data_IF_140435911596
#
_entry.id   IF_140435911596
#
_cell.length_a   1.000
_cell.length_b   1.000
_cell.length_c   1.000
_cell.angle_alpha   90.00
_cell.angle_beta   90.00
_cell.angle_gamma   90.00
#
_symmetry.space_group_name_H-M   'P 1'
#
loop_
_entity.id
_entity.type
_entity.pdbx_description
1 polymer ?
#
# COMPACT_ATOMS: atom_id res chain seq x y z
N UNK A 1 6.59 -21.86 7.78
CA UNK A 1 7.29 -21.94 6.00
C UNK A 1 6.45 -20.74 5.73
N UNK A 2 7.05 -19.65 4.81
CA UNK A 2 6.21 -18.73 3.81
C UNK A 2 5.59 -19.40 2.95
N UNK A 3 4.62 -19.22 2.69
CA UNK A 3 4.10 -19.59 1.29
C UNK A 3 4.87 -19.06 -0.26
N UNK A 4 4.99 -20.44 -0.63
CA UNK A 4 5.37 -20.14 -1.95
C UNK A 4 5.24 -19.53 -2.58
N UNK A 5 5.86 -18.15 -3.46
CA UNK A 5 5.35 -17.12 -4.37
C UNK A 5 4.95 -16.17 -4.22
N UNK A 6 5.30 -16.09 -2.74
CA UNK A 6 5.13 -14.30 -2.14
C UNK A 6 6.57 -13.67 -1.99
N UNK A 7 6.78 -12.83 -2.28
CA UNK A 7 8.29 -12.38 -2.37
C UNK A 7 7.77 -10.99 -0.92
N UNK A 8 8.72 -11.01 -0.14
CA UNK A 8 8.49 -9.83 0.95
C UNK A 8 10.28 -9.08 0.57
N UNK A 9 9.95 -8.03 0.84
CA UNK A 9 11.20 -6.51 0.84
C UNK A 9 10.44 -6.65 2.05
N UNK A 10 11.87 -5.71 2.71
CA UNK A 10 11.96 -5.03 4.40
C UNK A 10 13.36 -3.73 3.78
N UNK A 11 12.48 -2.51 4.17
CA UNK A 11 13.21 -1.11 3.93
C UNK A 11 13.66 -0.93 5.30
N UNK A 12 14.48 -0.22 5.57
CA UNK A 12 14.88 0.18 6.98
C UNK A 12 15.19 1.95 6.80
N UNK A 13 14.50 2.43 7.24
CA UNK A 13 13.91 4.14 7.20
C UNK A 13 13.61 4.67 8.06
N UNK A 14 13.83 6.27 8.44
CA UNK A 14 13.22 6.84 9.45
C UNK A 14 11.54 6.79 8.78
N UNK A 15 10.75 6.99 10.66
CA UNK A 15 9.33 7.82 9.80
C UNK A 15 8.65 8.89 8.96
N UNK A 16 9.76 9.65 9.16
CA UNK A 16 9.55 10.81 8.55
C UNK A 16 10.08 10.75 6.97
N UNK A 17 10.90 9.71 6.43
CA UNK A 17 11.12 9.42 5.00
C UNK A 17 10.14 8.39 4.63
N UNK A 18 8.88 8.11 5.18
CA UNK A 18 8.35 6.64 4.70
C UNK A 18 7.73 6.97 3.67
N UNK A 19 6.93 8.45 3.86
CA UNK A 19 6.14 8.28 2.23
C UNK A 19 7.24 8.96 1.47
N UNK A 20 8.60 9.30 1.05
CA UNK A 20 8.97 9.78 0.44
C UNK A 20 9.90 8.35 -0.82
N UNK A 21 10.10 7.52 0.44
CA UNK A 21 10.89 5.95 0.26
C UNK A 21 9.68 5.48 -0.42
N UNK A 22 8.28 5.54 -0.13
CA UNK A 22 7.11 5.23 -1.05
C UNK A 22 6.92 5.65 -2.24
N UNK A 23 6.47 7.31 -3.01
CA UNK A 23 7.06 7.25 -4.00
C UNK A 23 7.80 6.75 -4.95
N UNK A 24 8.67 6.48 -4.54
CA UNK A 24 10.21 6.18 -5.54
C UNK A 24 10.29 4.67 -5.65
N UNK A 25 9.12 3.98 -4.83
CA UNK A 25 8.91 2.84 -4.78
C UNK A 25 8.41 2.44 -5.86
N UNK A 26 6.79 2.72 -5.40
CA UNK A 26 5.90 3.53 -6.62
C UNK A 26 6.47 3.75 -8.00
N UNK A 27 7.15 4.98 -8.14
CA UNK A 27 7.70 4.99 -9.60
C UNK A 27 8.76 4.30 -10.12
N UNK A 28 9.60 3.37 -9.40
CA UNK A 28 10.25 2.05 -9.83
C UNK A 28 9.61 1.44 -10.39
N UNK A 29 7.94 1.24 -9.91
CA UNK A 29 7.54 0.43 -10.68
C UNK A 29 6.58 0.24 -11.62
N UNK A 30 6.76 -0.60 -13.10
CA UNK A 30 5.92 -0.26 -13.98
C UNK A 30 4.74 -0.65 -14.10
N UNK A 31 3.72 0.52 -13.88
CA UNK A 31 1.68 -0.08 -13.55
C UNK A 31 1.92 0.26 -12.15
N UNK A 32 2.57 0.62 -11.25
CA UNK A 32 2.14 0.41 -9.77
C UNK A 32 0.62 0.29 -9.31
N UNK A 33 0.35 -0.82 -9.06
CA UNK A 33 -1.03 -1.34 -8.69
C UNK A 33 -1.27 -2.32 -7.01
N UNK A 34 -1.41 -1.92 -5.75
CA UNK A 34 -1.50 -1.89 -4.99
C UNK A 34 -2.11 -1.52 -3.80
N UNK A 35 -2.01 -1.97 -2.14
CA UNK A 35 -2.75 -1.83 -0.95
C UNK A 35 -1.55 -1.65 -0.39
N UNK A 36 -1.46 0.20 0.42
CA UNK A 36 -0.59 0.55 1.48
C UNK A 36 -1.64 0.77 2.66
N UNK A 37 -0.91 -0.88 4.36
CA UNK A 37 -1.71 -0.27 4.91
C UNK A 37 -0.98 0.32 5.91
N UNK A 38 -1.52 1.20 6.91
CA UNK A 38 -1.04 1.84 7.91
C UNK A 38 -1.76 1.77 9.12
N UNK A 39 -0.58 2.52 10.52
CA UNK A 39 -1.51 1.80 11.54
C UNK A 39 -2.49 2.12 12.12
N UNK A 40 -2.95 3.48 11.68
CA UNK A 40 -4.17 4.67 12.23
C UNK A 40 -4.81 5.36 11.20
N UNK A 41 -5.81 5.33 11.40
CA UNK A 41 -6.72 6.52 10.29
C UNK A 41 -5.99 7.57 10.02
N UNK A 42 -5.41 8.53 11.06
CA UNK A 42 -4.93 9.52 10.78
C UNK A 42 -3.71 9.50 9.81
N UNK A 43 -2.77 8.23 9.40
CA UNK A 43 -1.62 8.26 8.79
C UNK A 43 -2.45 8.12 7.41
N UNK A 44 -4.05 6.96 7.72
CA UNK A 44 -4.36 6.83 6.14
C UNK A 44 -4.54 8.18 5.13
N UNK A 45 -5.25 9.61 5.71
CA UNK A 45 -5.67 10.04 5.65
C UNK A 45 -4.78 11.03 5.20
N UNK A 46 -3.77 11.27 5.75
CA UNK A 46 -2.13 12.04 5.55
C UNK A 46 -0.95 11.13 4.38
N UNK A 47 -1.44 10.29 4.38
CA UNK A 47 -0.65 9.57 3.30
C UNK A 47 -1.62 9.74 1.85
N UNK A 48 -2.79 9.23 1.87
CA UNK A 48 -4.06 9.37 0.61
C UNK A 48 -3.96 11.57 0.30
N UNK A 49 -3.91 12.05 1.01
CA UNK A 49 -3.58 13.19 0.82
C UNK A 49 -2.20 13.75 0.13
N UNK A 50 -1.22 13.13 0.65
CA UNK A 50 0.43 13.16 0.12
C UNK A 50 0.57 12.86 -1.39
N UNK A 51 -0.03 11.66 -1.81
CA UNK A 51 -0.16 10.43 -2.27
C UNK A 51 -1.07 11.42 -3.18
N UNK A 52 -1.74 11.66 -3.55
CA UNK A 52 -3.25 12.61 -4.07
C UNK A 52 -2.61 13.98 -4.78
N UNK A 53 -1.51 14.67 -3.94
CA UNK A 53 -1.10 16.16 -4.15
C UNK A 53 -0.03 15.87 -5.43
N UNK A 54 0.80 14.66 -4.98
CA UNK A 54 1.88 14.36 -5.86
C UNK A 54 1.62 13.70 -7.46
N UNK A 55 0.18 13.88 -7.77
CA UNK A 55 -0.55 12.84 -9.08
C UNK A 55 -0.88 11.77 -9.08
N UNK A 56 -0.58 10.76 -7.44
CA UNK A 56 -0.67 9.40 -7.43
C UNK A 56 -2.67 9.44 -7.87
N UNK A 57 -2.94 8.34 -8.27
CA UNK A 57 -4.63 8.14 -8.27
C UNK A 57 -4.83 7.09 -6.95
N UNK A 58 -4.95 8.03 -5.98
CA UNK A 58 -5.11 7.08 -4.64
C UNK A 58 -6.48 7.02 -3.72
N UNK A 59 -7.25 5.99 -3.24
CA UNK A 59 -8.14 6.08 -2.66
C UNK A 59 -7.81 5.75 -1.14
N UNK A 60 -8.83 5.91 0.13
CA UNK A 60 -8.36 5.32 1.21
C UNK A 60 -9.89 4.97 1.64
N UNK A 61 -9.65 3.86 3.05
CA UNK A 61 -10.33 2.84 3.45
C UNK A 61 -10.08 2.61 4.98
N UNK A 62 -10.81 3.47 5.62
CA UNK A 62 -10.92 3.12 7.63
C UNK A 62 -12.60 3.18 8.08
N UNK A 63 -11.50 2.85 9.39
CA UNK A 63 -13.28 3.04 10.23
C UNK A 63 -14.27 3.77 10.14
N UNK A 64 -13.98 5.15 10.20
CA UNK A 64 -14.79 6.25 10.10
C UNK A 64 -15.52 6.64 8.76
N UNK A 65 -15.36 5.75 8.04
CA UNK A 65 -15.93 6.27 6.38
C UNK A 65 -17.71 5.69 6.37
N UNK A 66 -18.30 6.02 6.24
CA UNK A 66 -19.90 5.71 5.65
C UNK A 66 -19.39 4.77 4.58
N UNK A 67 -20.43 3.79 5.17
CA UNK A 67 -20.71 2.19 3.89
C UNK A 67 -20.96 2.95 2.50
N UNK A 68 -21.14 3.91 1.74
CA UNK A 68 -21.48 4.31 0.61
C UNK A 68 -19.89 4.92 -0.04
N UNK A 69 -18.82 5.77 0.77
CA UNK A 69 -17.61 5.87 1.09
C UNK A 69 -16.88 4.87 0.88
N UNK A 70 -17.08 3.68 1.75
CA UNK A 70 -15.99 2.58 1.11
C UNK A 70 -16.12 1.79 -0.11
N UNK A 71 -18.06 1.93 -0.27
CA UNK A 71 -18.10 1.04 -1.34
C UNK A 71 -17.68 1.79 -2.74
N UNK A 72 -17.57 3.27 -2.65
CA UNK A 72 -16.95 4.03 -4.06
C UNK A 72 -15.63 4.11 -4.31
N UNK A 73 -14.78 3.86 -2.65
CA UNK A 73 -13.23 3.46 -2.65
C UNK A 73 -13.17 2.70 -3.36
N UNK A 74 -13.50 1.18 -3.20
CA UNK A 74 -13.91 0.02 -3.13
C UNK A 74 -13.40 0.08 -4.87
N UNK A 75 -14.91 0.46 -5.25
CA UNK A 75 -15.29 0.25 -6.82
C UNK A 75 -13.98 1.10 -7.45
N UNK A 76 -13.78 2.48 -6.91
CA UNK A 76 -12.29 3.11 -7.69
C UNK A 76 -11.44 2.04 -8.16
N UNK A 77 -10.77 1.54 -6.45
CA UNK A 77 -9.82 0.43 -7.06
C UNK A 77 -9.80 -0.38 -7.80
N UNK A 78 -11.03 -1.57 -7.16
CA UNK A 78 -10.84 -2.18 -8.28
C UNK A 78 -11.52 -1.95 -9.90
N UNK A 79 -11.58 -0.64 -10.24
CA UNK A 79 -11.71 -0.85 -11.60
C UNK A 79 -10.98 0.44 -11.99
N UNK A 80 -9.32 0.33 -11.27
CA UNK A 80 -8.08 0.69 -11.75
C UNK A 80 -8.40 2.23 -11.93
N UNK A 81 -9.45 2.81 -11.47
CA UNK A 81 -9.63 3.90 -11.13
C UNK A 81 -8.49 4.96 -10.47
N UNK A 82 -8.81 4.81 -8.98
CA UNK A 82 -7.53 4.53 -8.10
C UNK A 82 -6.69 3.35 -8.03
N UNK A 83 -5.47 3.61 -8.43
CA UNK A 83 -3.89 2.33 -8.17
C UNK A 83 -3.42 1.91 -7.24
N UNK A 84 -4.07 3.22 -5.94
CA UNK A 84 -3.30 2.45 -4.70
C UNK A 84 -4.65 3.12 -3.87
N UNK A 85 -4.84 2.02 -2.97
CA UNK A 85 -5.75 1.94 -2.12
C UNK A 85 -4.88 2.19 -0.51
N UNK A 86 -5.43 3.34 0.41
CA UNK A 86 -4.53 3.05 1.86
C UNK A 86 -5.50 2.70 2.68
N UNK A 87 -5.15 1.69 3.92
CA UNK A 87 -6.14 1.47 4.81
C UNK A 87 -5.62 0.67 5.81
N UNK A 88 -6.18 0.85 7.26
CA UNK A 88 -5.89 0.15 7.76
C UNK A 88 -6.21 -1.34 8.86
N UNK A 89 -5.32 -2.15 8.79
CA UNK A 89 -5.58 -3.37 9.29
C UNK A 89 -7.04 -3.80 9.65
N UNK A 90 -7.69 -2.61 9.94
CA UNK A 90 -9.25 -3.13 10.39
C UNK A 90 -10.13 -2.83 9.24
N UNK A 91 -9.90 -2.48 8.27
CA UNK A 91 -10.91 -1.70 7.44
C UNK A 91 -10.40 -2.91 5.92
N UNK A 92 -9.53 -3.84 6.43
CA UNK A 92 -9.67 -4.60 4.95
C UNK A 92 -10.25 -6.26 5.53
N UNK A 93 -10.65 -6.07 7.18
CA UNK A 93 -11.30 -7.71 6.75
C UNK A 93 -12.98 -7.09 6.72
N UNK A 94 -13.21 -7.79 5.69
CA UNK A 94 -14.51 -8.40 5.73
C UNK A 94 -14.98 -9.27 6.48
N UNK A 95 -15.96 -9.47 7.25
CA UNK A 95 -16.70 -9.93 8.02
C UNK A 95 -16.03 -11.52 8.63
N UNK A 96 -14.74 -11.52 9.37
CA UNK A 96 -14.75 -12.82 9.68
C UNK A 96 -12.92 -13.39 10.57
N UNK A 97 -13.13 -13.50 11.61
CA UNK A 97 -12.10 -13.16 12.31
C UNK A 97 -10.73 -12.41 12.15
N UNK A 98 -10.43 -12.50 14.00
CA UNK A 98 -9.07 -11.90 14.05
C UNK A 98 -7.96 -12.64 14.37
N UNK A 99 -6.49 -12.34 13.82
CA UNK A 99 -5.79 -12.65 14.16
C UNK A 99 -4.69 -11.35 14.16
N UNK A 100 -3.87 -11.49 15.44
CA UNK A 100 -2.73 -10.25 15.75
C UNK A 100 -1.94 -10.82 14.99
N UNK A 101 -1.51 -10.02 14.22
CA UNK A 101 -0.34 -9.95 13.57
C UNK A 101 0.44 -8.59 13.58
N UNK A 102 1.25 -7.94 14.19
CA UNK A 102 2.41 -6.63 14.21
C UNK A 102 3.12 -7.02 12.85
N UNK A 103 3.20 -6.01 12.63
CA UNK A 103 3.95 -6.01 11.28
C UNK A 103 3.65 -6.50 9.95
N UNK A 104 2.87 -5.61 8.79
CA UNK A 104 2.79 -6.19 7.55
C UNK A 104 2.86 -5.04 6.71
N UNK A 105 3.63 -4.55 5.56
CA UNK A 105 3.46 -5.22 3.97
C UNK A 105 3.15 -4.00 3.41
N UNK A 106 3.96 -3.73 2.58
CA UNK A 106 3.22 -3.27 1.00
C UNK A 106 3.17 -4.44 0.18
N UNK A 107 2.21 -4.73 0.38
CA UNK A 107 1.96 -6.07 -0.81
C UNK A 107 1.22 -5.15 -2.00
N UNK A 108 2.14 -5.68 -3.34
CA UNK A 108 2.30 -5.49 -4.46
C UNK A 108 0.45 -6.28 -4.65
N UNK A 109 -0.77 -6.08 -5.00
CA UNK A 109 -1.87 -6.05 -5.48
C UNK A 109 -1.13 -7.40 -6.66
N UNK A 110 -1.64 -8.72 -6.62
CA UNK A 110 -1.42 -10.02 -7.55
C UNK A 110 -1.50 -9.59 -9.07
N UNK A 111 0.06 -9.53 -9.57
CA UNK A 111 -0.31 -9.38 -10.99
C UNK A 111 0.65 -7.83 -11.30
N UNK A 112 1.73 -7.36 -10.36
CA UNK A 112 2.68 -6.29 -10.49
C UNK A 112 4.18 -7.13 -10.50
N UNK A 113 4.68 -6.40 -12.37
CA UNK A 113 5.60 -7.24 -12.26
C UNK A 113 7.02 -6.60 -11.45
N UNK A 114 7.55 -7.70 -10.62
CA UNK A 114 8.97 -7.13 -9.89
C UNK A 114 9.63 -6.28 -10.26
N UNK A 115 9.57 -5.11 -9.19
CA UNK A 115 10.26 -4.33 -9.25
C UNK A 115 12.14 -5.01 -9.08
N UNK A 116 12.80 -5.26 -9.90
CA UNK A 116 14.16 -5.70 -10.03
C UNK A 116 14.86 -4.45 -9.33
N UNK A 117 15.59 -4.69 -8.63
CA UNK A 117 16.53 -3.47 -7.99
C UNK A 117 17.79 -3.59 -9.42
N UNK A 118 18.41 -2.36 -9.61
CA UNK A 118 19.69 -2.73 -10.09
C UNK A 118 20.54 -3.11 -9.25
N UNK A 119 21.57 -4.08 -9.93
CA UNK A 119 22.50 -4.80 -8.99
C UNK A 119 23.39 -3.60 -8.65
N UNK A 120 23.63 -3.97 -7.46
CA UNK A 120 24.96 -3.53 -6.48
C UNK A 120 26.60 -3.53 -7.63
N UNK A 121 26.48 -2.37 -8.07
CA UNK A 121 28.24 -2.42 -8.59
C UNK A 121 28.97 -3.13 -7.25
N UNK A 122 29.64 -3.78 -7.73
CA UNK A 122 30.65 -4.97 -6.55
C UNK A 122 31.63 -3.76 -6.35
N UNK A 123 31.83 -3.72 -5.13
CA UNK A 123 33.06 -2.92 -4.49
C UNK A 123 34.30 -3.47 -4.98
N UNK A 124 35.45 -3.44 -5.59
CA UNK A 124 36.76 -3.42 -5.45
C UNK A 124 37.21 -2.47 -3.87
#
# INVERSE_FOLDING_TARGET
MLAAGIEQYYYQTHEKNKPEVLCKLIDAAEEFYGVVFCQTKNLVVDLTRYLTERGYKTECLHGDMSQSAREAAMLAFRQRRARILVCTDVASRGSGRKRHHPCRELLPAAGTRQLRTPDRPDRA
#
